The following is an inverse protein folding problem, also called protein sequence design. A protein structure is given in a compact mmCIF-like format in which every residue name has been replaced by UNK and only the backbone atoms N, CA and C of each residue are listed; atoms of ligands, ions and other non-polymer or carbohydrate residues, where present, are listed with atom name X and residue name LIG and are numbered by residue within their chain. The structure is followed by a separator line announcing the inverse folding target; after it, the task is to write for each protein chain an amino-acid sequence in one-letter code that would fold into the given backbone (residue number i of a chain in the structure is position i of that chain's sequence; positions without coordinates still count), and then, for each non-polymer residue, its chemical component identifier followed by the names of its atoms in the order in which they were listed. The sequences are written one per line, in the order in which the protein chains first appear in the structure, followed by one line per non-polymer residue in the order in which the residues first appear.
data_IF_228777205409
#
_entry.id   IF_228777205409
#
_cell.length_a   1.000
_cell.length_b   1.000
_cell.length_c   1.000
_cell.angle_alpha   90.00
_cell.angle_beta   90.00
_cell.angle_gamma   90.00
#
_symmetry.space_group_name_H-M   'P 1'
#
loop_
_entity.id
_entity.type
_entity.pdbx_description
1 polymer ?
#
# COMPACT_ATOMS: atom_id res chain seq x y z
N UNK A 1 -3.87 -4.68 -20.23
CA UNK A 1 -2.92 -4.40 -19.30
C UNK A 1 -2.67 -5.31 -18.28
N UNK A 2 -3.82 -6.09 -17.69
CA UNK A 2 -3.38 -6.84 -16.88
C UNK A 2 -2.09 -7.77 -16.95
N UNK A 3 -1.86 -8.23 -18.06
CA UNK A 3 -0.51 -9.23 -18.66
C UNK A 3 0.65 -8.09 -18.14
N UNK A 4 0.44 -6.96 -18.37
CA UNK A 4 1.66 -5.65 -17.84
C UNK A 4 1.44 -6.15 -16.26
N UNK A 5 0.87 -6.06 -15.73
CA UNK A 5 0.34 -5.70 -14.37
C UNK A 5 1.06 -7.23 -13.80
N UNK A 6 0.93 -8.29 -14.10
CA UNK A 6 1.16 -9.40 -13.56
C UNK A 6 2.83 -9.43 -13.99
N UNK A 7 3.50 -8.87 -14.91
CA UNK A 7 4.92 -8.69 -15.32
C UNK A 7 5.40 -8.05 -14.71
N UNK A 8 5.16 -6.98 -13.93
CA UNK A 8 5.38 -6.33 -12.88
C UNK A 8 5.40 -6.01 -11.87
N UNK A 9 4.38 -7.20 -11.47
CA UNK A 9 4.48 -7.81 -9.74
C UNK A 9 5.56 -8.46 -9.48
N UNK A 10 5.78 -9.47 -10.46
CA UNK A 10 6.83 -10.54 -11.08
C UNK A 10 8.80 -9.89 -10.50
N UNK A 11 8.78 -8.76 -11.63
CA UNK A 11 10.00 -8.12 -11.43
C UNK A 11 9.92 -7.02 -10.19
N UNK A 12 8.86 -6.75 -9.09
CA UNK A 12 9.06 -6.18 -8.16
C UNK A 12 9.39 -7.50 -7.48
N UNK A 13 9.22 -8.74 -7.27
CA UNK A 13 9.32 -9.60 -6.77
C UNK A 13 11.08 -10.47 -6.93
N UNK A 14 11.27 -10.72 -8.26
CA UNK A 14 12.30 -10.68 -8.72
C UNK A 14 13.68 -10.39 -8.31
N UNK A 15 13.57 -9.09 -8.87
CA UNK A 15 14.40 -8.54 -9.26
C UNK A 15 14.59 -7.53 -8.01
N UNK A 16 13.58 -6.58 -8.00
CA UNK A 16 14.03 -5.87 -6.39
C UNK A 16 13.47 -5.96 -5.16
N UNK A 17 13.40 -7.15 -4.91
CA UNK A 17 13.56 -7.92 -3.83
C UNK A 17 12.06 -7.45 -2.79
N UNK A 18 11.20 -7.04 -3.60
CA UNK A 18 10.15 -6.51 -2.42
C UNK A 18 9.50 -7.39 -1.71
N UNK A 19 9.59 -6.91 -0.22
CA UNK A 19 8.48 -8.10 0.72
C UNK A 19 7.36 -8.12 0.05
N UNK A 20 6.73 -9.54 0.50
CA UNK A 20 5.51 -10.43 -0.14
C UNK A 20 4.36 -9.44 -0.05
N UNK A 21 4.37 -8.66 0.99
CA UNK A 21 3.05 -8.37 1.40
C UNK A 21 2.90 -7.04 0.75
N UNK A 22 3.88 -5.90 -0.08
CA UNK A 22 4.07 -5.01 -0.81
C UNK A 22 3.57 -5.47 -2.28
N UNK A 23 4.17 -6.32 -2.50
CA UNK A 23 3.80 -7.24 -3.60
C UNK A 23 2.36 -7.49 -3.79
N UNK A 24 1.62 -7.67 -2.58
CA UNK A 24 0.06 -8.27 -2.72
C UNK A 24 -1.09 -6.92 -2.47
N UNK A 25 -0.34 -5.66 -1.72
CA UNK A 25 -0.84 -4.47 -1.75
C UNK A 25 -0.61 -3.87 -2.88
N UNK A 26 0.39 -4.13 -4.04
CA UNK A 26 0.43 -3.05 -5.33
C UNK A 26 -0.38 -4.04 -6.10
N UNK A 27 -0.53 -5.26 -6.16
CA UNK A 27 -1.72 -6.40 -6.89
C UNK A 27 -3.31 -5.98 -6.91
N UNK A 28 -3.52 -5.88 -5.59
CA UNK A 28 -4.55 -5.26 -5.09
C UNK A 28 -5.28 -4.14 -5.45
N UNK A 29 -4.34 -2.79 -5.57
CA UNK A 29 -4.39 -1.83 -6.06
C UNK A 29 -4.57 -1.21 -7.62
N UNK A 30 -3.49 -1.86 -8.22
CA UNK A 30 -3.83 -2.02 -9.57
C UNK A 30 -4.92 -3.33 -9.76
N UNK A 31 -4.75 -4.52 -9.81
CA UNK A 31 -5.69 -5.57 -10.88
C UNK A 31 -6.89 -5.70 -9.55
N UNK A 32 -6.80 -5.19 -8.35
CA UNK A 32 -8.24 -5.81 -7.51
C UNK A 32 -9.53 -5.31 -8.06
N UNK A 33 -10.34 -5.53 -7.66
CA UNK A 33 -11.98 -5.22 -7.58
C UNK A 33 -12.02 -3.78 -7.60
N UNK A 34 -11.53 -3.31 -6.78
CA UNK A 34 -11.24 -1.58 -6.77
C UNK A 34 -9.89 -0.38 -7.39
N UNK A 35 -9.55 -1.50 -8.08
CA UNK A 35 -7.86 -1.21 -8.46
C UNK A 35 -7.98 -0.09 -10.20
N UNK A 36 -6.89 0.18 -10.37
CA UNK A 36 -6.97 0.77 -11.27
C UNK A 36 -6.93 0.44 -13.03
N UNK A 37 -6.69 -0.94 -12.95
CA UNK A 37 -7.03 -1.77 -14.16
C UNK A 37 -8.83 -1.43 -14.62
N UNK A 38 -9.54 -2.11 -13.51
CA UNK A 38 -10.65 -1.94 -13.50
C UNK A 38 -11.71 -0.60 -13.94
N UNK A 39 -10.74 0.54 -13.35
CA UNK A 39 -11.14 1.84 -12.95
C UNK A 39 -11.01 2.25 -14.79
N UNK A 40 -9.92 1.63 -14.95
CA UNK A 40 -9.56 2.54 -16.54
C UNK A 40 -10.05 1.52 -17.95
N UNK A 41 -10.62 0.12 -17.38
CA UNK A 41 -11.51 -0.22 -18.40
C UNK A 41 -12.84 0.47 -18.45
N UNK A 42 -13.74 0.75 -17.56
CA UNK A 42 -14.64 1.23 -17.32
C UNK A 42 -14.79 2.93 -17.64
N UNK A 43 -13.58 3.62 -17.52
CA UNK A 43 -13.85 5.10 -18.54
C UNK A 43 -13.31 4.98 -19.96
N UNK A 44 -12.89 3.58 -20.24
CA UNK A 44 -13.20 3.99 -21.34
C UNK A 44 -13.92 3.06 -22.09
N UNK A 45 -14.69 2.09 -21.69
CA UNK A 45 -16.00 1.46 -22.05
C UNK A 45 -15.37 -0.08 -22.42
N UNK A 46 -14.12 -0.52 -22.54
CA UNK A 46 -13.39 -1.87 -22.72
C UNK A 46 -13.62 -2.91 -21.72
N UNK A 47 -13.14 -4.00 -22.27
CA UNK A 47 -13.19 -5.26 -20.85
C UNK A 47 -11.54 -4.81 -20.12
N UNK A 48 -10.59 -4.92 -21.31
CA UNK A 48 -8.99 -4.69 -20.88
C UNK A 48 -8.72 -3.60 -21.73
N UNK A 49 -8.17 -2.71 -21.02
CA UNK A 49 -7.47 -1.45 -21.84
C UNK A 49 -5.84 -1.85 -21.84
N UNK A 50 -5.48 -1.62 -23.23
CA UNK A 50 -3.71 -1.80 -23.15
C UNK A 50 -3.27 -0.71 -22.19
N UNK A 51 -2.25 -1.20 -21.86
CA UNK A 51 -1.24 -0.16 -21.20
C UNK A 51 -0.54 0.96 -21.95
N UNK A 52 -0.41 0.55 -22.78
CA UNK A 52 -0.13 1.72 -23.58
C UNK A 52 -1.07 3.01 -23.68
N UNK A 53 -2.02 2.97 -23.51
CA UNK A 53 -3.00 3.88 -23.64
C UNK A 53 -3.48 4.44 -22.33
N UNK A 54 -2.81 4.46 -21.27
CA UNK A 54 -2.44 5.01 -20.15
C UNK A 54 -1.66 6.57 -20.17
N UNK A 55 -3.10 7.60 -20.10
CA UNK A 55 -2.58 8.53 -20.44
C UNK A 55 -2.87 9.72 -19.59
N UNK A 56 -1.99 10.80 -19.20
CA UNK A 56 -2.28 11.94 -18.02
C UNK A 56 -3.60 11.67 -17.52
N UNK A 57 -4.90 12.47 -18.21
CA UNK A 57 -6.77 12.55 -18.23
C UNK A 57 -6.87 11.33 -17.75
N UNK A 58 -6.83 10.26 -17.59
CA UNK A 58 -7.16 9.24 -17.28
C UNK A 58 -6.53 8.77 -15.78
N UNK A 59 -5.26 9.16 -15.79
CA UNK A 59 -4.51 8.99 -14.45
C UNK A 59 -5.02 10.26 -13.53
N UNK A 60 -5.44 11.24 -13.84
CA UNK A 60 -6.33 12.64 -12.92
C UNK A 60 -7.79 11.90 -12.63
N UNK A 61 -8.14 11.68 -13.77
CA UNK A 61 -9.79 10.81 -13.63
C UNK A 61 -9.54 9.98 -12.60
N UNK A 62 -8.55 8.92 -12.92
CA UNK A 62 -8.57 8.06 -11.36
C UNK A 62 -8.04 8.75 -10.02
N UNK A 63 -7.29 9.39 -9.81
CA UNK A 63 -6.88 10.12 -8.56
C UNK A 63 -8.59 11.43 -7.93
N UNK A 64 -9.13 11.58 -9.04
CA UNK A 64 -10.02 12.42 -8.71
C UNK A 64 -11.12 11.33 -8.01
N UNK A 65 -11.29 10.21 -8.46
CA UNK A 65 -12.36 8.81 -7.81
C UNK A 65 -11.80 8.64 -6.82
N UNK A 66 -10.28 8.12 -6.81
CA UNK A 66 -10.16 8.04 -5.26
C UNK A 66 -10.69 8.96 -4.22
N UNK A 67 -10.12 10.21 -4.16
CA UNK A 67 -10.59 11.37 -3.61
C UNK A 67 -11.95 11.08 -3.09
N UNK A 68 -12.79 10.70 -4.32
CA UNK A 68 -14.54 10.92 -4.16
C UNK A 68 -14.63 9.85 -2.83
N UNK A 69 -13.97 8.32 -2.96
CA UNK A 69 -14.07 7.42 -2.84
C UNK A 69 -13.32 6.86 -1.07
N UNK A 70 -12.04 7.56 -0.64
CA UNK A 70 -11.59 7.25 0.11
C UNK A 70 -11.71 8.29 0.90
N UNK A 71 -12.10 8.57 2.38
CA UNK A 71 -11.73 9.39 3.52
C UNK A 71 -10.62 9.18 4.25
N UNK A 72 -9.75 8.63 3.81
CA UNK A 72 -8.22 8.32 4.00
C UNK A 72 -7.46 8.26 3.49
N UNK A 73 -6.41 9.71 3.35
CA UNK A 73 -5.57 9.93 2.50
C UNK A 73 -4.20 9.15 2.37
N UNK A 74 -4.21 8.55 3.60
CA UNK A 74 -2.52 7.23 3.38
C UNK A 74 -3.48 6.27 1.75
N UNK A 75 -4.68 5.58 1.88
CA UNK A 75 -5.24 4.87 1.27
C UNK A 75 -4.99 5.61 -0.59
N UNK A 76 -5.38 6.67 -0.51
CA UNK A 76 -5.47 7.80 -1.59
C UNK A 76 -3.30 7.17 -2.07
N UNK A 77 -2.96 8.19 -1.44
CA UNK A 77 -1.24 7.95 -1.79
C UNK A 77 -0.71 6.46 -1.45
N UNK A 78 -1.44 5.35 -1.30
CA UNK A 78 -0.83 4.01 -1.16
C UNK A 78 -1.04 3.71 -2.67
N UNK A 79 -2.15 3.86 -3.24
CA UNK A 79 -3.10 3.30 -4.61
C UNK A 79 -2.15 4.64 -5.80
N UNK A 80 -1.80 5.78 -5.68
CA UNK A 80 -0.95 5.90 -6.44
C UNK A 80 0.27 6.02 -6.65
N UNK A 81 1.23 5.43 -5.36
CA UNK A 81 2.30 5.14 -5.40
C UNK A 81 2.69 3.87 -6.31
N UNK A 82 1.61 3.06 -6.24
CA UNK A 82 1.73 1.79 -6.73
C UNK A 82 1.29 2.27 -8.28
N UNK A 83 0.37 2.60 -8.71
CA UNK A 83 0.34 2.97 -10.19
C UNK A 83 1.36 3.96 -10.41
N UNK A 84 2.31 4.93 -10.00
CA UNK A 84 3.42 5.12 -9.88
C UNK A 84 4.66 4.72 -10.96
N UNK A 85 4.76 3.59 -9.45
CA UNK A 85 5.61 2.54 -9.91
C UNK A 85 5.50 1.59 -11.06
N UNK A 86 4.46 1.13 -11.40
CA UNK A 86 3.25 0.65 -12.59
C UNK A 86 3.89 1.38 -13.73
N UNK A 87 3.66 2.59 -13.83
CA UNK A 87 3.71 3.51 -15.19
C UNK A 87 5.79 3.53 -15.54
N UNK A 88 6.69 3.45 -14.33
CA UNK A 88 7.69 3.76 -13.71
C UNK A 88 8.36 2.61 -14.64
N UNK A 89 7.72 1.39 -14.58
CA UNK A 89 8.24 -0.05 -15.45
C UNK A 89 7.63 -0.04 -16.89
N UNK A 90 6.94 0.58 -16.93
CA UNK A 90 5.74 0.66 -18.46
C UNK A 90 6.67 1.37 -19.22
N UNK A 91 7.17 2.51 -18.70
CA UNK A 91 8.95 3.46 -19.21
C UNK A 91 9.80 2.73 -19.62
N UNK A 92 10.20 1.88 -18.45
CA UNK A 92 11.35 0.91 -18.84
C UNK A 92 11.32 0.10 -20.12
N UNK A 93 10.23 -0.07 -19.62
CA UNK A 93 9.89 -1.02 -20.87
C UNK A 93 9.53 -0.80 -22.27
N UNK A 94 9.13 0.54 -22.56
CA UNK A 94 9.48 0.95 -23.62
C UNK A 94 7.33 0.88 -23.97
N UNK A 95 6.75 0.46 -23.06
CA UNK A 95 5.27 0.95 -23.49
C UNK A 95 4.65 2.11 -23.62
N UNK A 96 5.64 2.93 -22.70
CA UNK A 96 5.43 4.18 -22.33
C UNK A 96 6.48 5.13 -22.62
N UNK A 97 6.26 6.34 -23.11
CA UNK A 97 7.69 7.39 -23.98
C UNK A 97 7.98 7.92 -22.25
N UNK A 98 6.79 8.23 -21.46
CA UNK A 98 6.79 9.12 -20.31
C UNK A 98 5.80 8.73 -19.16
N UNK A 99 6.18 9.26 -18.13
CA UNK A 99 5.48 8.32 -17.15
C UNK A 99 4.65 9.75 -16.85
N UNK A 100 2.97 9.19 -16.99
CA UNK A 100 1.81 10.37 -16.79
C UNK A 100 1.36 10.82 -15.55
N UNK A 101 1.75 10.15 -14.79
CA UNK A 101 1.66 10.55 -13.27
C UNK A 101 2.56 11.32 -12.98
N UNK A 102 3.62 12.17 -13.59
CA UNK A 102 4.94 12.35 -12.97
C UNK A 102 4.87 14.27 -12.49
N UNK A 103 3.19 14.27 -13.22
CA UNK A 103 2.98 16.08 -13.20
C UNK A 103 1.56 15.72 -12.30
N UNK A 104 1.13 14.75 -11.80
CA UNK A 104 -0.14 14.46 -10.97
C UNK A 104 0.31 15.10 -9.17
N UNK A 105 -0.02 16.28 -8.87
CA UNK A 105 0.22 16.96 -7.76
C UNK A 105 -0.36 15.43 -6.91
N UNK A 106 0.39 15.01 -5.52
CA UNK A 106 0.14 14.33 -4.41
C UNK A 106 -0.82 15.42 -3.69
N UNK A 107 -1.57 14.97 -3.08
CA UNK A 107 -2.25 15.52 -1.80
C UNK A 107 -1.29 15.80 -0.71
N UNK A 108 -1.10 16.50 0.47
CA UNK A 108 -0.04 16.30 1.29
C UNK A 108 -0.88 15.40 2.53
N UNK A 109 -0.12 14.68 2.71
CA UNK A 109 -0.48 13.53 4.11
C UNK A 109 -0.13 14.70 5.28
N UNK A 110 -1.57 14.38 6.18
CA UNK A 110 -1.33 15.46 7.03
C UNK A 110 0.29 14.64 8.09
N UNK A 111 1.06 15.76 8.69
CA UNK A 111 1.74 15.29 9.60
C UNK A 111 1.03 14.12 10.63
N UNK A 112 1.11 13.21 10.71
CA UNK A 112 0.52 12.21 11.75
C UNK A 112 1.28 12.04 12.95
N UNK A 113 1.91 12.90 13.92
CA UNK A 113 2.67 12.80 15.02
C UNK A 113 1.71 11.22 15.60
N UNK A 114 2.36 10.07 15.55
CA UNK A 114 1.60 8.99 16.52
C UNK A 114 1.71 9.51 18.19
N UNK A 115 0.39 8.77 18.41
CA UNK A 115 0.23 8.95 20.14
C UNK A 115 1.08 7.67 20.77
N UNK A 116 2.05 8.39 21.86
CA UNK A 116 3.04 7.66 22.26
C UNK A 116 2.41 7.92 24.12
N UNK A 117 2.66 6.43 24.49
CA UNK A 117 2.19 6.17 25.56
C UNK A 117 2.86 6.62 26.90
N UNK A 118 2.98 7.12 27.40
CA UNK A 118 3.72 7.59 29.04
C UNK A 118 4.32 6.01 29.60
N UNK A 119 4.94 6.35 30.36
CA UNK A 119 5.87 5.45 31.58
C UNK A 119 4.56 4.52 31.93
N UNK A 120 3.76 5.42 32.43
CA UNK A 120 2.38 5.14 33.62
C UNK A 120 1.87 4.08 33.15
N UNK A 121 1.36 4.45 31.39
CA UNK A 121 0.69 3.66 30.34
C UNK A 121 1.69 2.28 30.10
N UNK A 122 2.63 2.22 29.59
CA UNK A 122 3.71 1.39 29.29
C UNK A 122 3.52 0.20 30.45
N UNK A 123 3.86 0.73 31.80
CA UNK A 123 3.83 -0.25 32.98
C UNK A 123 2.56 -0.63 33.27
N UNK A 124 1.49 0.07 33.05
CA UNK A 124 0.22 -0.71 33.31
C UNK A 124 0.11 -1.72 32.59
N UNK A 125 0.36 -1.37 30.98
CA UNK A 125 0.09 -2.57 29.69
C UNK A 125 1.25 -3.44 29.97
N UNK A 126 2.28 -3.29 30.43
CA UNK A 126 3.10 -4.76 30.79
C UNK A 126 2.78 -5.44 31.57
N UNK A 127 1.57 -5.43 32.64
CA UNK A 127 1.50 -5.51 34.17
C UNK A 127 -0.03 -6.37 33.81
N UNK A 128 -0.44 -5.98 32.51
CA UNK A 128 -1.97 -6.60 32.71
C UNK A 128 -2.14 -7.69 32.39
N UNK A 129 -1.45 -8.40 31.61
CA UNK A 129 -1.68 -10.10 31.55
C UNK A 129 -1.25 -10.55 32.91
N UNK A 130 -0.66 -10.19 33.84
CA UNK A 130 -0.07 -11.37 34.93
C UNK A 130 -0.78 -10.82 35.71
N UNK A 131 -1.92 -10.37 35.33
CA UNK A 131 -3.37 -10.45 36.60
C UNK A 131 -4.23 -11.67 36.22
N UNK A 132 -3.67 -12.49 35.54
CA UNK A 132 -4.13 -13.88 35.41
C UNK A 132 -3.36 -14.88 35.12
N UNK A 133 -3.91 -15.62 35.77
CA UNK A 133 -2.69 -17.39 36.32
C UNK A 133 -3.18 -18.31 35.25
N UNK A 134 -3.19 -17.88 33.48
CA UNK A 134 -3.45 -18.61 32.58
C UNK A 134 -1.65 -19.00 31.60
N UNK A 135 -1.89 -19.93 31.00
CA UNK A 135 -0.38 -20.66 29.90
C UNK A 135 -0.40 -19.40 29.17
N UNK A 136 -1.64 -18.98 28.69
CA UNK A 136 -1.74 -17.62 27.79
C UNK A 136 -1.31 -16.32 28.16
N UNK A 137 -1.73 -16.12 29.47
CA UNK A 137 -1.08 -14.83 30.05
C UNK A 137 0.20 -14.87 30.68
N UNK A 138 0.55 -16.03 30.87
CA UNK A 138 2.18 -16.02 30.77
C UNK A 138 2.78 -15.88 29.46
N UNK A 139 2.54 -16.36 28.65
CA UNK A 139 3.09 -15.97 26.94
C UNK A 139 3.09 -14.54 26.67
N UNK A 140 1.64 -14.05 27.10
CA UNK A 140 1.40 -12.81 26.42
C UNK A 140 1.95 -11.80 27.34
N UNK A 141 2.35 -12.28 28.33
CA UNK A 141 3.73 -11.00 29.31
C UNK A 141 4.87 -11.67 28.68
N UNK A 142 5.61 -12.53 28.45
CA UNK A 142 6.61 -12.57 27.85
C UNK A 142 7.02 -12.02 26.40
N UNK A 143 5.77 -12.06 25.60
CA UNK A 143 5.65 -11.68 24.40
C UNK A 143 5.86 -10.14 24.45
N UNK A 144 5.52 -9.17 24.87
CA UNK A 144 4.67 -8.05 25.85
C UNK A 144 6.28 -7.25 26.07
N UNK A 145 6.90 -8.28 26.63
CA UNK A 145 8.23 -7.75 27.77
C UNK A 145 9.18 -7.67 26.72
N UNK A 146 9.59 -8.93 25.91
CA UNK A 146 10.15 -8.59 25.25
C UNK A 146 10.09 -7.52 23.15
N UNK A 147 9.37 -7.37 23.24
CA UNK A 147 8.75 -6.52 22.30
C UNK A 147 8.80 -5.02 22.85
N UNK A 148 8.99 -4.88 23.75
CA UNK A 148 9.20 -3.59 24.60
C UNK A 148 10.72 -3.35 24.71
N UNK A 149 11.56 -4.48 25.06
CA UNK A 149 12.72 -4.19 25.33
C UNK A 149 13.73 -4.15 24.08
N UNK A 150 13.38 -5.18 23.09
CA UNK A 150 13.53 -4.44 21.75
C UNK A 150 13.49 -3.94 20.74
N UNK A 151 11.99 -3.31 21.07
CA UNK A 151 11.61 -2.19 20.05
C UNK A 151 11.08 -3.38 18.86
N UNK A 152 10.87 -4.78 18.45
CA UNK A 152 10.34 -5.82 17.32
C UNK A 152 9.07 -5.47 17.03
N UNK A 153 8.97 -5.77 16.19
CA UNK A 153 7.64 -5.48 15.31
C UNK A 153 6.81 -6.48 15.61
N UNK A 154 5.68 -7.36 16.08
CA UNK A 154 4.77 -7.97 16.35
C UNK A 154 4.85 -9.77 15.17
N UNK A 155 4.80 -9.12 13.88
CA UNK A 155 5.62 -9.98 12.84
C UNK A 155 6.93 -10.58 12.39
N UNK A 156 8.03 -9.71 13.29
CA UNK A 156 9.14 -9.87 13.63
C UNK A 156 9.66 -11.28 15.07
#
# INVERSE_FOLDING_TARGET
MRERIDEFLHYLHAELNRAANTTAAYKNDLAGPNGFARFAAECRGVEDLPAKQIDRDLVLAYVEDLNQRYAKTSTVLRKRAALRSFCDFLVDSGDLTTNPTAEVDAPRAPERKPTVLNTFEVDALLAEPRKYSTAEAVRDAAMMELMYATGMRVTE
#
